data_IF_825268472399
#
_entry.id   IF_825268472399
#
_cell.length_a   1.000
_cell.length_b   1.000
_cell.length_c   1.000
_cell.angle_alpha   90.00
_cell.angle_beta   90.00
_cell.angle_gamma   90.00
#
_symmetry.space_group_name_H-M   'P 1'
#
loop_
_entity.id
_entity.type
_entity.pdbx_description
1 polymer ?
#
# COMPACT_ATOMS: atom_id res chain seq x y z
N UNK A 1 -87.73 -9.21 -36.32
CA UNK A 1 -88.69 -8.46 -35.47
C UNK A 1 -87.23 -7.73 -35.02
N UNK A 2 -88.11 -6.25 -35.24
CA UNK A 2 -87.59 -4.87 -35.01
C UNK A 2 -87.64 -4.92 -33.48
N UNK A 3 -86.66 -4.37 -32.59
CA UNK A 3 -86.54 -2.88 -31.53
C UNK A 3 -85.50 -2.80 -31.27
N UNK A 4 -85.32 -1.09 -31.24
CA UNK A 4 -84.04 -0.42 -30.68
C UNK A 4 -83.72 -0.45 -29.14
N UNK A 5 -82.34 -0.09 -28.90
CA UNK A 5 -81.92 0.57 -27.74
C UNK A 5 -82.40 1.13 -26.47
N UNK A 6 -81.75 1.99 -25.38
CA UNK A 6 -80.96 2.54 -25.42
C UNK A 6 -79.86 2.17 -24.56
N UNK A 7 -78.99 3.75 -24.38
CA UNK A 7 -77.46 3.45 -23.54
C UNK A 7 -77.81 3.91 -22.12
N UNK A 8 -76.11 3.17 -21.60
CA UNK A 8 -75.87 4.18 -19.67
C UNK A 8 -74.91 3.80 -19.63
N UNK A 9 -73.56 4.41 -20.15
CA UNK A 9 -72.16 4.18 -19.51
C UNK A 9 -72.48 5.86 -18.64
N UNK A 10 -71.04 6.20 -17.93
CA UNK A 10 -70.34 4.99 -17.39
C UNK A 10 -70.27 5.37 -15.37
N UNK A 11 -69.31 4.46 -14.79
CA UNK A 11 -68.55 4.60 -13.47
C UNK A 11 -67.66 4.15 -13.69
N UNK A 12 -65.94 4.72 -12.78
CA UNK A 12 -65.01 3.91 -12.79
C UNK A 12 -64.91 3.81 -11.40
N UNK A 13 -63.78 2.41 -11.30
CA UNK A 13 -63.28 2.34 -9.98
C UNK A 13 -62.06 1.23 -9.63
N UNK A 14 -61.48 2.17 -9.79
CA UNK A 14 -60.15 1.07 -9.90
C UNK A 14 -59.31 0.49 -8.83
N UNK A 15 -58.94 -0.65 -9.08
CA UNK A 15 -58.55 -1.60 -8.23
C UNK A 15 -57.58 -2.56 -8.77
N UNK A 16 -56.20 -1.41 -9.09
CA UNK A 16 -54.37 -2.50 -8.90
C UNK A 16 -54.48 -4.15 -8.79
N UNK A 17 -54.31 -4.62 -9.55
CA UNK A 17 -53.42 -6.01 -9.95
C UNK A 17 -51.70 -5.59 -9.44
N UNK A 18 -51.08 -6.41 -8.26
CA UNK A 18 -50.04 -6.50 -7.52
C UNK A 18 -49.16 -7.25 -8.70
N UNK A 19 -48.44 -6.13 -9.24
CA UNK A 19 -47.18 -7.01 -10.05
C UNK A 19 -46.46 -7.38 -9.32
N UNK A 20 -45.57 -8.68 -8.94
CA UNK A 20 -44.85 -8.92 -8.42
C UNK A 20 -43.08 -8.62 -8.70
N UNK A 21 -43.08 -7.22 -8.10
CA UNK A 21 -41.76 -6.80 -8.17
C UNK A 21 -40.52 -7.90 -7.71
N UNK A 22 -39.68 -8.22 -8.98
CA UNK A 22 -38.35 -8.74 -8.53
C UNK A 22 -37.64 -8.64 -7.34
N UNK A 23 -37.35 -8.63 -6.46
CA UNK A 23 -36.38 -7.79 -5.29
C UNK A 23 -35.36 -7.37 -6.28
N UNK A 24 -34.71 -6.02 -6.02
CA UNK A 24 -33.73 -5.28 -6.52
C UNK A 24 -32.71 -5.96 -6.39
N UNK A 25 -31.43 -6.32 -7.56
CA UNK A 25 -30.24 -6.75 -7.59
C UNK A 25 -29.39 -6.22 -6.63
N UNK A 26 -29.25 -7.22 -5.32
CA UNK A 26 -28.37 -6.61 -4.39
C UNK A 26 -26.82 -6.77 -5.50
N UNK A 27 -26.63 -5.20 -5.17
CA UNK A 27 -25.42 -4.75 -5.59
C UNK A 27 -24.15 -5.82 -4.54
N UNK A 28 -23.64 -6.08 -5.32
CA UNK A 28 -22.43 -6.72 -4.74
C UNK A 28 -21.64 -6.21 -3.39
N UNK A 29 -22.19 -6.85 -2.70
CA UNK A 29 -21.67 -5.88 -1.21
C UNK A 29 -20.20 -6.32 -0.79
N UNK A 30 -19.63 -5.46 -1.10
CA UNK A 30 -17.97 -5.45 -0.45
C UNK A 30 -17.88 -6.14 0.69
N UNK A 31 -16.72 -6.64 0.92
CA UNK A 31 -16.72 -7.41 2.15
C UNK A 31 -16.45 -6.09 2.78
N UNK A 32 -16.55 -6.68 3.77
CA UNK A 32 -16.47 -5.51 5.18
C UNK A 32 -15.06 -6.16 5.65
N UNK A 33 -14.37 -5.27 5.42
CA UNK A 33 -12.90 -5.45 5.20
C UNK A 33 -12.05 -4.45 6.47
N UNK A 34 -11.35 -4.83 7.57
CA UNK A 34 -10.56 -3.97 8.89
C UNK A 34 -9.58 -4.65 8.80
N UNK A 35 -8.31 -3.71 8.78
CA UNK A 35 -7.19 -4.65 9.35
C UNK A 35 -6.87 -2.90 9.89
N UNK A 36 -4.92 -3.62 10.86
CA UNK A 36 -4.65 -2.70 11.24
C UNK A 36 -3.25 -2.34 10.49
N UNK A 37 -2.40 -1.60 10.49
CA UNK A 37 -1.16 -1.30 10.02
C UNK A 37 -0.09 -0.54 10.20
N UNK A 38 1.10 -0.66 10.04
CA UNK A 38 2.21 0.29 11.03
C UNK A 38 2.99 0.65 9.66
N UNK A 39 3.79 1.60 9.14
CA UNK A 39 4.68 2.03 8.01
C UNK A 39 5.63 2.36 8.22
N UNK A 40 6.37 1.83 9.16
CA UNK A 40 7.90 1.85 9.74
C UNK A 40 9.18 3.00 8.40
N UNK A 41 9.53 4.19 8.54
CA UNK A 41 10.83 4.39 7.62
C UNK A 41 12.07 3.73 8.34
N UNK A 42 12.69 3.27 7.20
CA UNK A 42 14.46 2.55 7.56
C UNK A 42 15.50 3.29 6.50
N UNK A 43 16.66 3.45 7.51
CA UNK A 43 17.63 3.96 6.56
C UNK A 43 19.11 3.13 6.16
N UNK A 44 19.06 3.27 5.22
CA UNK A 44 20.27 2.33 4.46
C UNK A 44 21.64 3.27 5.49
N UNK A 45 22.39 2.21 6.04
CA UNK A 45 23.38 2.73 6.38
C UNK A 45 24.56 2.82 5.61
N UNK A 46 25.33 4.65 5.47
CA UNK A 46 26.00 4.25 4.41
C UNK A 46 27.29 3.77 3.94
N UNK A 47 27.50 3.06 4.95
CA UNK A 47 28.84 1.85 4.83
C UNK A 47 28.66 0.79 4.11
N UNK A 48 27.58 0.47 4.08
CA UNK A 48 26.74 -0.53 3.34
C UNK A 48 26.10 -0.47 1.99
N UNK A 49 26.30 1.42 1.57
CA UNK A 49 24.89 1.48 0.93
C UNK A 49 26.06 1.73 -0.48
N UNK A 50 27.50 1.80 -0.30
CA UNK A 50 28.58 2.00 -1.13
C UNK A 50 28.88 0.97 -2.24
N UNK A 51 28.61 -0.29 -1.43
CA UNK A 51 29.07 -1.36 -1.57
C UNK A 51 28.02 -1.94 -2.53
N UNK A 52 26.82 -1.80 -3.42
CA UNK A 52 26.33 -2.10 -4.14
C UNK A 52 25.53 -0.80 -4.83
N UNK A 53 26.19 -0.75 -6.07
CA UNK A 53 25.65 0.27 -7.23
C UNK A 53 25.41 -1.29 -8.27
N UNK A 54 24.15 -0.34 -8.91
CA UNK A 54 24.03 -1.63 -10.53
C UNK A 54 25.04 -0.52 -11.42
N UNK A 55 24.97 -1.38 -12.59
CA UNK A 55 25.56 -1.25 -13.68
C UNK A 55 25.28 0.44 -14.23
N UNK A 56 24.30 0.91 -13.69
CA UNK A 56 23.62 2.35 -14.19
C UNK A 56 23.74 3.37 -12.74
N UNK A 57 24.84 2.79 -11.65
CA UNK A 57 24.86 3.60 -10.53
C UNK A 57 23.42 4.14 -9.77
N UNK A 58 22.79 3.02 -9.99
CA UNK A 58 21.14 3.42 -8.80
C UNK A 58 22.00 2.23 -7.43
N UNK A 59 21.22 2.95 -6.93
CA UNK A 59 21.61 2.34 -5.44
C UNK A 59 20.45 0.86 -5.16
N UNK A 60 21.40 0.18 -5.01
CA UNK A 60 20.66 -1.33 -4.54
C UNK A 60 20.92 -1.50 -2.74
N UNK A 61 19.65 -1.82 -1.98
CA UNK A 61 19.46 -1.94 -0.86
C UNK A 61 20.38 -3.35 0.10
N UNK A 62 20.99 -3.48 1.06
CA UNK A 62 21.67 -4.60 1.69
C UNK A 62 20.78 -5.59 1.46
N UNK A 63 21.72 -6.53 1.85
CA UNK A 63 20.33 -7.53 1.73
C UNK A 63 20.93 -8.92 3.04
N UNK A 64 21.26 -8.00 4.44
CA UNK A 64 21.64 -8.63 5.82
C UNK A 64 20.71 -7.24 6.46
N UNK A 65 20.42 -8.05 7.60
CA UNK A 65 19.96 -6.95 8.70
C UNK A 65 20.61 -5.67 9.54
N UNK A 66 22.12 -5.83 9.33
CA UNK A 66 22.92 -4.80 9.74
C UNK A 66 22.93 -3.82 8.66
N UNK A 67 22.83 -4.07 7.48
CA UNK A 67 22.61 -2.38 5.96
C UNK A 67 22.11 -1.58 6.62
N UNK A 68 21.00 -1.56 7.71
CA UNK A 68 20.13 -0.81 7.97
C UNK A 68 19.76 -0.75 9.79
N UNK A 69 19.63 1.09 9.78
CA UNK A 69 19.02 1.47 10.45
C UNK A 69 18.42 0.97 11.88
N UNK A 70 18.11 1.52 12.96
CA UNK A 70 16.74 1.15 13.72
C UNK A 70 16.02 1.89 12.36
N UNK A 71 14.72 0.99 13.07
CA UNK A 71 13.49 1.75 12.11
C UNK A 71 13.00 3.59 12.78
N UNK A 72 12.50 4.06 11.96
CA UNK A 72 11.26 5.32 13.02
C UNK A 72 10.38 4.84 12.38
N UNK A 73 9.07 4.47 13.51
CA UNK A 73 7.69 4.04 14.10
C UNK A 73 7.04 5.41 13.45
N UNK A 74 6.13 4.78 12.35
CA UNK A 74 5.25 5.14 11.89
C UNK A 74 4.07 5.43 12.70
N UNK A 75 2.74 6.22 12.61
CA UNK A 75 1.47 5.68 12.90
C UNK A 75 0.95 4.53 12.85
N UNK A 76 0.00 3.77 14.22
CA UNK A 76 -0.20 2.64 13.86
C UNK A 76 -1.72 3.36 13.15
N UNK A 77 -1.77 2.46 12.04
CA UNK A 77 -3.34 3.20 11.31
C UNK A 77 -4.42 1.70 11.21
N UNK A 78 -5.69 2.01 11.17
CA UNK A 78 -6.89 1.29 11.28
C UNK A 78 -7.51 1.49 9.89
N UNK A 79 -7.34 0.37 8.82
CA UNK A 79 -8.06 0.93 7.52
C UNK A 79 -9.63 -0.14 7.74
N UNK A 80 -10.69 0.72 7.16
CA UNK A 80 -11.80 0.21 7.14
C UNK A 80 -12.95 0.67 6.18
N UNK A 81 -12.59 -0.51 5.23
CA UNK A 81 -13.82 -0.11 3.78
C UNK A 81 -13.34 0.89 2.96
N UNK A 82 -11.84 0.85 2.79
CA UNK A 82 -11.28 1.99 1.70
C UNK A 82 -11.15 3.46 2.65
N UNK A 83 -11.29 3.55 3.69
CA UNK A 83 -11.09 4.60 4.67
C UNK A 83 -9.96 4.41 5.61
N UNK A 84 -8.58 5.29 5.91
CA UNK A 84 -8.02 5.08 7.10
C UNK A 84 -8.23 5.87 7.97
N UNK A 85 -7.65 5.39 9.34
CA UNK A 85 -8.28 5.98 10.72
C UNK A 85 -6.56 6.17 11.49
N UNK A 86 -6.30 7.11 12.20
CA UNK A 86 -5.29 6.41 13.56
C UNK A 86 -5.79 5.59 14.46
N UNK A 87 -5.06 5.11 14.92
CA UNK A 87 -5.51 3.73 15.67
C UNK A 87 -4.83 3.89 17.03
N UNK A 88 -5.23 5.06 17.76
CA UNK A 88 -4.45 5.19 18.89
C UNK A 88 -4.26 4.42 20.15
N UNK A 89 -5.40 3.29 20.11
CA UNK A 89 -5.12 1.94 21.13
C UNK A 89 -4.23 1.04 20.49
N UNK A 90 -3.46 1.04 19.50
CA UNK A 90 -2.54 0.45 19.46
C UNK A 90 -0.79 1.11 19.08
N UNK A 91 0.05 0.25 19.61
CA UNK A 91 1.32 0.96 19.49
C UNK A 91 2.39 0.22 18.11
N UNK A 92 3.43 0.81 18.22
CA UNK A 92 4.28 -0.26 17.47
C UNK A 92 5.81 -0.29 18.44
N UNK A 93 5.90 -1.42 19.06
CA UNK A 93 6.50 -1.71 20.13
C UNK A 93 7.64 -2.97 20.10
N UNK A 94 8.95 -3.35 20.34
CA UNK A 94 9.14 -4.61 20.07
C UNK A 94 8.62 -4.87 21.69
N UNK A 95 8.71 -6.66 21.72
CA UNK A 95 7.82 -7.56 22.25
C UNK A 95 8.98 -7.73 23.77
N UNK A 96 10.11 -7.71 23.65
CA UNK A 96 11.40 -7.62 24.80
C UNK A 96 12.12 -6.76 24.51
N UNK A 97 12.42 -5.92 25.33
CA UNK A 97 13.22 -5.17 25.28
C UNK A 97 14.91 -5.72 24.52
N UNK A 98 15.31 -4.81 23.56
CA UNK A 98 16.75 -5.27 23.04
C UNK A 98 15.94 -5.94 21.78
N UNK A 99 15.09 -6.47 21.47
CA UNK A 99 14.68 -6.80 20.14
C UNK A 99 14.53 -6.21 19.10
N UNK A 100 15.17 -6.41 17.48
CA UNK A 100 15.24 -5.25 16.61
C UNK A 100 13.59 -5.52 15.82
N UNK A 101 12.99 -6.33 16.12
CA UNK A 101 11.85 -6.95 15.33
C UNK A 101 10.53 -6.24 16.42
N UNK A 102 9.93 -5.02 15.58
CA UNK A 102 8.52 -4.58 16.41
C UNK A 102 7.29 -5.40 16.15
N UNK A 103 6.35 -5.18 16.60
CA UNK A 103 4.94 -5.68 16.57
C UNK A 103 3.81 -4.47 16.59
N UNK A 104 3.20 -4.43 16.19
CA UNK A 104 1.97 -4.04 16.45
C UNK A 104 0.94 -4.36 17.30
N UNK A 105 0.75 -3.84 18.58
CA UNK A 105 -0.09 -4.42 19.50
C UNK A 105 -0.25 -3.41 20.29
N UNK A 106 -0.75 -3.84 21.84
CA UNK A 106 -1.33 -2.96 22.60
C UNK A 106 -0.58 -3.07 24.66
N UNK A 107 -1.13 -2.17 24.97
CA UNK A 107 -0.72 -2.02 26.18
C UNK A 107 -2.17 -2.69 26.85
N UNK A 108 -2.00 -3.74 28.08
CA UNK A 108 -3.02 -4.41 29.15
C UNK A 108 -3.11 -2.96 29.95
N UNK A 109 -4.32 -2.85 30.34
CA UNK A 109 -4.05 -2.35 31.81
C UNK A 109 -2.95 -2.73 32.83
N UNK A 110 -2.74 -1.35 33.41
CA UNK A 110 -1.59 -1.52 34.24
C UNK A 110 -2.31 -2.09 35.94
N UNK A 111 -1.00 -3.18 36.05
CA UNK A 111 -0.89 -3.84 37.30
C UNK A 111 0.07 -3.49 38.26
N UNK A 112 -0.46 -3.56 39.85
CA UNK A 112 0.30 -3.19 40.42
C UNK A 112 0.69 -4.45 41.19
N UNK A 113 2.25 -4.62 40.89
CA UNK A 113 2.84 -6.11 41.46
C UNK A 113 2.76 -5.99 43.51
N UNK A 114 3.37 -7.19 43.99
CA UNK A 114 3.25 -6.91 45.20
C UNK A 114 4.29 -6.17 45.77
N UNK A 115 4.79 -5.61 45.31
CA UNK A 115 5.82 -5.12 45.65
C UNK A 115 5.76 -3.53 45.64
N UNK A 116 4.25 -2.71 44.66
CA UNK A 116 3.83 -1.89 44.80
C UNK A 116 3.95 -1.62 42.97
N UNK A 117 4.99 -1.72 42.42
CA UNK A 117 5.56 -1.17 41.11
C UNK A 117 4.13 -1.65 39.81
N UNK A 118 4.05 -0.61 39.41
CA UNK A 118 3.39 -0.87 38.20
C UNK A 118 3.89 -1.06 36.62
N UNK A 119 3.12 -2.34 36.63
CA UNK A 119 3.99 -3.00 35.12
C UNK A 119 2.74 -2.98 33.74
N UNK A 120 3.24 -2.99 32.96
CA UNK A 120 1.97 -2.61 31.52
C UNK A 120 2.70 -3.65 30.52
N UNK A 121 1.87 -4.79 30.76
CA UNK A 121 1.96 -6.13 29.86
C UNK A 121 1.34 -5.67 28.54
N UNK A 122 2.59 -5.90 27.67
CA UNK A 122 2.66 -5.82 25.89
C UNK A 122 2.10 -6.63 25.29
N UNK A 123 0.51 -6.83 24.95
CA UNK A 123 0.23 -7.87 23.92
C UNK A 123 0.56 -7.26 21.86
N UNK A 124 1.42 -8.15 21.88
CA UNK A 124 1.73 -8.33 20.38
C UNK A 124 0.59 -8.61 19.82
N UNK A 125 -0.03 -8.16 18.42
CA UNK A 125 -0.85 -8.93 17.30
C UNK A 125 -0.31 -9.74 16.86
N UNK A 126 -1.24 -10.44 16.20
CA UNK A 126 -0.70 -11.36 15.06
C UNK A 126 -0.38 -10.69 13.64
N UNK A 127 0.51 -10.14 13.35
CA UNK A 127 1.35 -10.19 12.38
C UNK A 127 0.73 -11.10 11.18
N UNK A 128 0.03 -10.36 9.72
CA UNK A 128 -0.63 -11.21 8.84
C UNK A 128 0.23 -11.17 8.18
N UNK A 129 1.23 -10.02 7.60
CA UNK A 129 2.17 -9.80 6.13
C UNK A 129 3.37 -8.91 6.94
N UNK A 130 3.95 -9.08 6.21
CA UNK A 130 5.52 -7.97 6.56
C UNK A 130 5.92 -7.78 4.94
N UNK A 131 6.25 -6.50 4.73
CA UNK A 131 6.79 -5.89 3.45
C UNK A 131 8.01 -5.11 3.53
N UNK A 132 9.03 -5.19 2.79
CA UNK A 132 9.97 -3.76 2.80
C UNK A 132 9.95 -3.40 1.54
N UNK A 133 9.80 -2.04 0.96
CA UNK A 133 9.78 -1.31 -0.51
C UNK A 133 10.97 -0.60 -0.38
N UNK A 134 11.72 -0.36 -1.38
CA UNK A 134 12.87 0.30 -1.52
C UNK A 134 12.55 1.38 -2.84
N UNK A 135 13.26 2.57 -2.80
CA UNK A 135 13.25 3.30 -4.26
C UNK A 135 14.56 3.59 -4.56
N UNK A 136 14.90 2.39 -5.47
CA UNK A 136 16.34 2.53 -6.13
C UNK A 136 16.58 3.61 -6.93
N UNK A 137 15.55 4.67 -7.12
CA UNK A 137 15.37 5.92 -7.89
C UNK A 137 15.40 6.07 -9.64
N UNK A 138 15.73 6.44 -9.92
CA UNK A 138 14.93 7.02 -11.45
C UNK A 138 15.27 5.76 -12.61
N UNK A 139 16.31 4.88 -12.65
CA UNK A 139 16.83 4.20 -13.30
C UNK A 139 16.23 3.06 -13.21
N UNK A 140 16.53 2.59 -12.39
CA UNK A 140 16.24 0.89 -11.36
C UNK A 140 15.14 1.52 -10.55
N UNK A 141 13.71 1.40 -11.01
CA UNK A 141 12.38 1.34 -10.03
C UNK A 141 12.25 0.67 -8.77
N UNK A 142 11.08 0.97 -7.81
CA UNK A 142 10.91 0.49 -6.45
C UNK A 142 11.31 -0.84 -6.36
N UNK A 143 12.08 -1.59 -5.87
CA UNK A 143 12.25 -3.14 -5.43
C UNK A 143 11.33 -3.59 -4.06
N UNK A 144 10.76 -4.39 -3.86
CA UNK A 144 10.51 -4.95 -2.61
C UNK A 144 11.01 -6.80 -2.10
N UNK A 145 10.61 -6.31 -0.96
CA UNK A 145 10.87 -7.56 -0.17
C UNK A 145 9.39 -8.27 0.28
N UNK A 146 9.24 -9.81 0.35
CA UNK A 146 8.59 -10.37 1.57
C UNK A 146 8.82 -10.46 2.83
N UNK A 147 9.91 -10.31 3.41
CA UNK A 147 10.65 -10.05 4.90
C UNK A 147 10.68 -8.61 5.18
N UNK A 148 11.08 -9.24 6.55
CA UNK A 148 11.53 -7.69 7.66
C UNK A 148 13.07 -7.33 7.13
N UNK A 149 13.89 -6.62 6.46
CA UNK A 149 14.75 -6.68 5.86
C UNK A 149 15.95 -6.20 7.03
N UNK A 150 15.42 -5.54 8.16
CA UNK A 150 15.87 -4.93 9.37
C UNK A 150 16.47 -6.54 10.47
N UNK A 151 15.64 -7.40 10.07
CA UNK A 151 15.74 -8.52 10.89
C UNK A 151 16.33 -9.70 10.45
N UNK A 152 16.06 -9.90 8.74
CA UNK A 152 16.41 -11.24 8.11
C UNK A 152 17.63 -10.85 7.15
N UNK A 153 18.37 -12.08 6.53
CA UNK A 153 19.63 -12.18 6.01
C UNK A 153 18.61 -13.04 4.30
N UNK A 154 18.66 -11.58 3.49
CA UNK A 154 17.78 -12.34 2.24
C UNK A 154 18.86 -13.21 1.72
N UNK A 155 19.79 -12.91 1.50
CA UNK A 155 20.84 -13.74 1.00
C UNK A 155 20.84 -15.21 0.82
N UNK A 156 20.52 -15.80 2.33
CA UNK A 156 20.93 -16.83 2.93
C UNK A 156 19.57 -17.78 2.87
N UNK A 157 18.31 -17.44 2.60
CA UNK A 157 16.95 -17.75 2.51
C UNK A 157 16.48 -18.64 0.96
N UNK A 158 15.98 -19.86 1.29
CA UNK A 158 15.78 -20.53 0.16
C UNK A 158 15.03 -19.64 -0.78
N UNK A 159 15.11 -19.96 -2.22
CA UNK A 159 14.10 -19.67 -3.35
C UNK A 159 12.57 -20.11 -3.58
N UNK A 160 11.68 -19.34 -3.51
CA UNK A 160 12.13 -17.84 -3.94
C UNK A 160 11.57 -17.06 -3.44
N UNK A 161 11.35 -16.62 -2.15
CA UNK A 161 10.39 -15.63 -1.48
C UNK A 161 11.42 -14.51 -0.80
N UNK A 162 12.52 -14.49 -0.66
CA UNK A 162 14.21 -13.99 0.25
C UNK A 162 14.70 -13.51 -0.48
N UNK A 163 14.66 -12.04 -1.78
CA UNK A 163 15.35 -11.26 -2.22
C UNK A 163 14.53 -10.22 -2.48
N UNK A 164 15.38 -9.36 -3.16
CA UNK A 164 14.63 -8.09 -3.84
C UNK A 164 14.12 -8.62 -5.06
N UNK A 165 12.76 -7.95 -5.04
CA UNK A 165 11.96 -8.17 -6.19
C UNK A 165 11.86 -6.84 -6.98
N UNK A 166 11.71 -7.02 -8.60
CA UNK A 166 11.64 -5.78 -9.36
C UNK A 166 10.03 -5.75 -8.84
N UNK A 167 9.47 -4.57 -9.10
CA UNK A 167 7.71 -4.42 -9.25
C UNK A 167 7.84 -4.57 -10.33
N UNK A 168 6.71 -5.58 -10.74
CA UNK A 168 6.22 -6.10 -11.78
C UNK A 168 4.11 -5.88 -11.17
N UNK A 169 4.16 -5.99 -12.66
CA UNK A 169 2.41 -5.87 -12.75
C UNK A 169 1.69 -7.19 -13.82
N UNK A 170 0.80 -7.48 -12.86
CA UNK A 170 -0.21 -8.96 -13.56
C UNK A 170 -1.26 -8.10 -14.38
N UNK A 171 -1.93 -7.65 -15.55
CA UNK A 171 -2.61 -6.88 -16.29
C UNK A 171 -3.84 -8.00 -16.03
N UNK A 172 -5.14 -7.16 -14.66
CA UNK A 172 -6.32 -8.08 -15.06
C UNK A 172 -7.03 -7.23 -16.18
N UNK A 173 -7.24 -8.26 -17.12
CA UNK A 173 -8.11 -7.79 -18.58
C UNK A 173 -9.10 -6.31 -18.54
N UNK A 174 -9.38 -5.82 -17.57
CA UNK A 174 -10.57 -4.59 -16.97
C UNK A 174 -9.64 -3.19 -16.87
N UNK A 175 -8.28 -3.53 -17.33
CA UNK A 175 -7.16 -2.46 -17.31
C UNK A 175 -6.88 -2.26 -15.63
N UNK A 176 -6.81 -3.20 -14.74
CA UNK A 176 -6.22 -2.84 -13.49
C UNK A 176 -5.34 -4.10 -13.45
N UNK A 177 -3.85 -3.07 -12.69
CA UNK A 177 -2.43 -3.21 -12.68
C UNK A 177 -2.65 -4.33 -11.60
N UNK A 178 -2.44 -5.45 -10.82
CA UNK A 178 -2.17 -6.00 -10.05
C UNK A 178 -0.38 -6.56 -9.50
N UNK A 179 0.06 -5.77 -8.96
CA UNK A 179 1.38 -5.25 -8.37
C UNK A 179 1.85 -7.27 -7.78
N UNK A 180 2.54 -8.19 -8.89
CA UNK A 180 2.74 -9.04 -8.30
C UNK A 180 4.35 -9.73 -8.56
N UNK A 181 4.96 -10.53 -8.60
CA UNK A 181 6.77 -10.82 -8.28
C UNK A 181 6.34 -12.07 -9.07
N UNK A 182 7.43 -11.61 -10.18
CA UNK A 182 7.40 -13.11 -10.49
C UNK A 182 6.82 -13.30 -11.99
N UNK A 183 7.41 -13.29 -13.33
CA UNK A 183 6.57 -13.29 -14.28
C UNK A 183 5.36 -12.30 -15.21
N UNK A 184 5.77 -10.56 -13.84
CA UNK A 184 4.70 -9.89 -14.59
C UNK A 184 5.02 -8.91 -15.62
N UNK A 185 4.11 -8.08 -16.16
CA UNK A 185 5.09 -6.84 -16.72
C UNK A 185 5.39 -5.88 -16.50
N UNK A 186 6.86 -5.40 -16.86
CA UNK A 186 7.31 -4.03 -16.23
C UNK A 186 6.80 -2.70 -16.75
N UNK A 187 5.45 -2.69 -16.89
CA UNK A 187 4.56 -1.73 -17.32
C UNK A 187 3.16 -1.82 -16.79
N UNK A 188 2.38 -0.35 -16.55
CA UNK A 188 1.01 -0.99 -16.23
C UNK A 188 0.01 -1.24 -17.04
N UNK A 189 -0.81 -2.00 -16.55
CA UNK A 189 -2.60 -1.58 -17.60
C UNK A 189 -3.11 -0.80 -17.53
N UNK A 190 -3.65 -0.55 -18.84
CA UNK A 190 -4.30 0.96 -19.22
C UNK A 190 -3.29 1.79 -19.91
N UNK A 191 -4.35 2.67 -20.21
CA UNK A 191 -3.41 4.25 -20.74
C UNK A 191 -3.95 5.57 -19.16
N UNK A 192 -3.75 6.07 -19.43
CA UNK A 192 -3.97 7.43 -18.48
C UNK A 192 -4.04 6.99 -16.81
N UNK A 193 -3.11 6.05 -16.74
CA UNK A 193 -3.02 6.13 -14.80
C UNK A 193 -2.74 7.32 -14.31
N UNK A 194 -3.43 7.92 -13.60
CA UNK A 194 -3.15 9.11 -12.70
C UNK A 194 -2.30 8.75 -11.72
N UNK A 195 -2.25 7.54 -11.20
CA UNK A 195 -1.52 7.09 -10.33
C UNK A 195 0.27 6.73 -10.55
N UNK A 196 0.42 6.83 -11.51
CA UNK A 196 1.90 6.91 -12.67
C UNK A 196 2.33 8.05 -12.40
N UNK A 197 3.37 8.46 -11.74
CA UNK A 197 4.35 9.26 -11.79
C UNK A 197 4.08 9.69 -10.00
N UNK A 198 2.68 9.68 -9.21
CA UNK A 198 2.76 10.12 -7.97
C UNK A 198 2.71 9.05 -7.07
N UNK A 199 2.69 7.88 -7.50
CA UNK A 199 2.49 6.42 -7.16
C UNK A 199 3.67 5.47 -7.29
N UNK A 200 3.86 5.63 -8.93
CA UNK A 200 5.01 4.62 -9.50
C UNK A 200 6.17 5.46 -10.23
N UNK A 201 7.31 5.13 -10.52
CA UNK A 201 7.71 5.92 -11.38
C UNK A 201 7.07 5.75 -13.07
N UNK A 202 7.41 7.21 -13.55
CA UNK A 202 6.43 6.82 -15.63
C UNK A 202 7.33 5.95 -16.39
N UNK A 203 8.70 5.58 -15.64
CA UNK A 203 8.94 4.02 -16.67
C UNK A 203 8.31 3.03 -16.67
N UNK A 204 7.23 2.76 -15.59
CA UNK A 204 5.93 1.76 -15.55
C UNK A 204 4.86 2.19 -16.27
N UNK A 205 4.82 3.57 -17.44
CA UNK A 205 3.58 3.68 -17.97
C UNK A 205 3.62 2.82 -19.72
N UNK A 206 2.66 2.86 -19.53
CA UNK A 206 2.16 1.51 -20.85
C UNK A 206 2.61 2.22 -22.32
N UNK A 207 3.65 1.22 -22.76
CA UNK A 207 4.34 1.77 -23.83
C UNK A 207 3.48 1.61 -25.37
N UNK A 208 2.25 0.47 -25.21
CA UNK A 208 1.23 -0.09 -25.53
C UNK A 208 0.31 0.98 -26.45
N UNK A 209 0.34 2.59 -27.20
CA UNK A 209 -0.44 3.31 -27.34
C UNK A 209 -0.72 3.22 -29.20
N UNK A 210 -1.82 3.48 -29.63
CA UNK A 210 -3.10 4.22 -28.83
C UNK A 210 -4.37 3.25 -28.35
N UNK A 211 -4.57 1.83 -28.89
CA UNK A 211 -5.64 0.95 -28.75
C UNK A 211 -5.41 0.18 -27.82
N UNK A 212 -4.95 0.83 -26.64
CA UNK A 212 -5.61 0.26 -24.82
C UNK A 212 -6.27 1.09 -23.91
N UNK A 213 -6.51 0.22 -23.16
CA UNK A 213 -7.82 0.13 -22.56
C UNK A 213 -7.57 1.39 -21.39
N UNK A 214 -8.79 2.00 -20.50
CA UNK A 214 -8.28 3.00 -20.09
C UNK A 214 -7.86 2.41 -18.10
N UNK A 215 -6.87 3.00 -17.63
CA UNK A 215 -6.49 2.48 -16.22
C UNK A 215 -7.50 2.27 -15.68
N UNK A 216 -7.59 1.51 -14.77
CA UNK A 216 -8.91 1.74 -13.82
C UNK A 216 -8.33 1.32 -12.23
N UNK A 217 -6.87 1.43 -12.30
CA UNK A 217 -6.14 1.38 -10.78
C UNK A 217 -5.15 0.11 -10.86
N UNK A 218 -4.87 0.49 -9.19
CA UNK A 218 -3.61 -0.40 -8.96
C UNK A 218 -4.28 -1.83 -7.69
N UNK A 219 -3.58 -2.38 -8.04
CA UNK A 219 -3.96 -3.54 -7.20
C UNK A 219 -3.11 -4.86 -6.78
N UNK A 220 -3.24 -6.08 -5.62
CA UNK A 220 -2.74 -6.86 -5.86
C UNK A 220 -1.79 -6.99 -4.44
N UNK A 221 -0.36 -6.99 -4.19
CA UNK A 221 0.06 -7.00 -2.87
C UNK A 221 -0.49 -5.92 -1.94
N UNK A 222 -0.97 -5.74 -1.28
CA UNK A 222 -1.40 -4.81 -0.76
C UNK A 222 -0.34 -4.24 0.47
N UNK A 223 0.74 -4.88 0.74
CA UNK A 223 2.04 -4.26 1.74
C UNK A 223 2.92 -3.51 1.05
N UNK A 224 3.14 -3.43 0.05
CA UNK A 224 4.03 -3.40 -1.06
C UNK A 224 3.24 -1.82 -1.60
N UNK A 225 1.93 -2.00 -1.89
CA UNK A 225 1.11 -0.77 -2.22
C UNK A 225 1.39 0.24 -1.17
N UNK A 226 1.19 -0.05 0.08
CA UNK A 226 0.86 0.91 1.17
C UNK A 226 2.51 1.34 1.31
N UNK A 227 3.48 0.72 1.44
CA UNK A 227 4.74 0.78 0.80
C UNK A 227 5.22 1.62 0.25
N UNK A 228 4.99 1.81 -1.40
CA UNK A 228 4.52 2.60 -2.52
C UNK A 228 4.23 3.95 -1.70
N UNK A 229 3.09 3.90 -1.27
CA UNK A 229 2.29 5.12 -1.26
C UNK A 229 2.95 6.10 -0.32
N UNK A 230 3.70 5.36 1.31
CA UNK A 230 4.30 6.25 2.01
C UNK A 230 5.73 7.03 1.36
N UNK A 231 6.02 5.61 0.19
CA UNK A 231 7.61 6.40 -0.31
C UNK A 231 7.32 7.61 -1.27
N UNK A 232 6.02 8.29 -1.86
CA UNK A 232 5.78 8.79 -1.76
C UNK A 232 5.78 10.21 -1.72
N UNK A 233 5.49 10.02 -0.04
CA UNK A 233 5.65 11.42 1.11
C UNK A 233 7.49 11.94 1.35
N UNK A 234 8.03 12.90 1.84
CA UNK A 234 8.68 13.31 1.84
C UNK A 234 9.43 13.19 3.26
N UNK A 235 10.44 12.55 3.37
CA UNK A 235 11.26 12.18 5.14
C UNK A 235 10.65 12.73 6.15
N UNK A 236 10.20 11.19 6.60
CA UNK A 236 9.39 11.24 8.18
C UNK A 236 8.46 11.95 8.29
N UNK A 237 7.69 12.08 6.89
CA UNK A 237 6.18 12.27 6.32
C UNK A 237 5.62 10.72 5.84
N UNK A 238 6.13 9.51 6.22
CA UNK A 238 5.24 8.28 5.27
C UNK A 238 3.95 8.07 5.47
N UNK A 239 3.65 8.83 7.53
CA UNK A 239 2.28 8.67 7.83
C UNK A 239 1.23 9.50 6.69
N UNK A 240 1.75 10.83 6.01
CA UNK A 240 0.36 11.72 5.36
C UNK A 240 -0.05 11.11 4.25
N UNK A 241 0.51 10.14 3.61
CA UNK A 241 0.25 9.22 2.75
C UNK A 241 -1.54 9.12 2.65
N UNK A 242 -1.41 8.47 4.37
CA UNK A 242 -2.56 7.91 4.91
C UNK A 242 -3.48 8.76 5.77
N UNK A 243 -2.92 9.83 6.17
CA UNK A 243 -4.18 11.29 6.61
C UNK A 243 -4.37 11.47 5.89
N UNK A 244 -4.13 12.56 4.65
CA UNK A 244 -4.37 13.24 3.73
C UNK A 244 -4.33 12.64 2.16
N UNK A 245 -3.46 11.62 1.68
CA UNK A 245 -3.60 11.31 0.46
C UNK A 245 -4.41 9.79 0.38
N UNK A 246 -4.92 9.17 1.09
CA UNK A 246 -6.01 8.15 0.87
C UNK A 246 -7.21 8.16 1.27
N UNK A 247 -7.72 8.23 0.48
CA UNK A 247 -9.86 8.07 1.09
C UNK A 247 -10.23 7.47 0.10
N UNK A 248 -11.42 6.39 0.64
CA UNK A 248 -12.23 5.41 -0.53
C UNK A 248 -12.04 4.94 -1.34
N UNK A 249 -10.91 3.98 -1.13
CA UNK A 249 -10.50 3.52 -2.09
C UNK A 249 -9.45 4.06 -3.25
N UNK A 250 -9.03 5.57 -3.19
CA UNK A 250 -8.78 6.32 -4.03
C UNK A 250 -7.46 6.91 -3.29
N UNK A 251 -6.13 7.32 -4.39
CA UNK A 251 -5.40 7.96 -3.87
C UNK A 251 -5.07 9.17 -4.64
N UNK A 252 -5.03 10.10 -3.62
CA UNK A 252 -5.52 11.72 -4.10
C UNK A 252 -4.21 12.65 -3.88
N UNK A 253 -2.93 11.79 -3.68
CA UNK A 253 -1.47 12.26 -3.39
C UNK A 253 -1.07 13.55 -4.88
N UNK A 254 -0.32 14.65 -4.59
CA UNK A 254 0.17 15.49 -5.90
C UNK A 254 1.09 14.66 -6.47
N UNK A 255 1.25 15.18 -7.63
CA UNK A 255 2.00 14.85 -8.62
C UNK A 255 3.40 15.99 -8.16
N UNK A 256 4.17 15.46 -6.76
CA UNK A 256 5.38 15.56 -6.74
C UNK A 256 6.51 15.06 -7.37
N UNK A 257 7.13 15.88 -8.42
CA UNK A 257 8.25 15.13 -8.84
C UNK A 257 9.03 14.19 -7.63
N UNK A 258 9.38 12.85 -8.45
CA UNK A 258 9.98 12.56 -7.42
C UNK A 258 11.49 12.81 -7.68
N UNK A 259 12.03 13.38 -6.96
CA UNK A 259 13.49 14.57 -6.62
C UNK A 259 14.32 14.27 -7.56
N UNK A 260 14.07 13.43 -8.59
CA UNK A 260 14.92 13.08 -9.61
C UNK A 260 15.08 13.87 -10.85
N UNK A 261 14.31 15.07 -10.85
CA UNK A 261 14.32 15.63 -12.12
C UNK A 261 15.80 17.05 -11.92
N UNK A 262 16.23 17.14 -10.56
CA UNK A 262 16.88 18.00 -10.71
C UNK A 262 18.68 17.90 -11.00
N UNK A 263 19.29 16.96 -11.59
CA UNK A 263 20.16 16.33 -12.31
C UNK A 263 20.75 17.18 -13.47
N UNK A 264 20.62 18.47 -13.49
CA UNK A 264 21.19 18.85 -14.45
C UNK A 264 22.73 19.90 -14.02
N UNK A 265 22.98 20.52 -12.73
CA UNK A 265 23.92 21.15 -11.80
C UNK A 265 23.99 21.30 -10.52
N UNK A 266 25.05 20.37 -10.23
CA UNK A 266 25.54 20.46 -9.51
C UNK A 266 27.12 19.51 -8.71
N UNK A 267 27.92 19.12 -9.08
CA UNK A 267 28.90 18.27 -8.58
C UNK A 267 29.30 18.23 -7.26
N UNK A 268 29.27 17.48 -6.58
CA UNK A 268 30.36 17.32 -4.98
C UNK A 268 29.80 18.33 -3.81
N UNK A 269 28.56 18.06 -2.63
CA UNK A 269 28.66 18.54 -1.53
C UNK A 269 27.95 17.00 -1.27
N UNK A 270 28.79 16.35 -0.30
CA UNK A 270 28.90 14.67 -0.34
C UNK A 270 26.88 14.48 0.09
N UNK A 271 26.72 13.50 -0.40
CA UNK A 271 25.07 12.57 -0.59
C UNK A 271 24.28 13.06 1.12
N UNK A 272 24.03 13.98 0.97
CA UNK A 272 22.61 14.31 2.08
C UNK A 272 21.33 13.81 1.22
N UNK A 273 21.22 12.67 1.08
CA UNK A 273 19.71 12.40 0.75
C UNK A 273 20.01 10.60 1.16
N UNK A 274 18.74 10.41 2.16
CA UNK A 274 18.36 9.13 2.56
C UNK A 274 17.93 8.07 1.65
N UNK A 275 18.89 7.26 1.94
CA UNK A 275 18.53 5.59 1.07
C UNK A 275 17.25 5.12 1.87
N UNK A 276 15.91 4.80 0.99
CA UNK A 276 14.85 4.45 2.13
C UNK A 276 14.40 3.36 2.18
N UNK A 277 13.96 2.73 2.71
CA UNK A 277 12.83 1.66 2.85
C UNK A 277 11.63 2.00 3.64
N UNK A 278 10.93 1.51 3.56
CA UNK A 278 9.58 1.63 4.24
C UNK A 278 8.88 0.03 4.32
N UNK A 279 8.90 -0.37 5.68
CA UNK A 279 8.22 -1.34 6.43
C UNK A 279 7.08 -1.40 6.56
N UNK A 280 6.10 -2.65 5.94
CA UNK A 280 4.66 -2.40 6.43
C UNK A 280 4.53 -3.36 6.70
N UNK A 281 4.12 -3.51 7.80
CA UNK A 281 3.03 -4.39 8.50
C UNK A 281 1.91 -4.14 8.76
N UNK A 282 0.85 -5.37 7.96
CA UNK A 282 -0.63 -5.53 7.84
C UNK A 282 -1.27 -7.03 8.70
#
# INVERSE_FOLDING_TARGET
MFRRKPKKQPSRTSETSQAQEDPPDTEPTQPRLTFVFVVNEVQVLHKYAYSKYDLWNNCIPPDFPFGYTRENPGTVFRFHNGSVFPAPEYVWAPQKLGERRGHVGFYKRPVVDQGGYIHREFVPLKDYSTRSVFDCGPFLPCIFAHADVTCEYLQSNESPRNRWFALEFKHRGDGVSEVTFNGGKKYVAGKNASWVGPLVPRVFENPELPCVEQSRGLGGDLGVILGLMALAEPPGQQDDAFRYHWNHYRWMGQMRERPSELYRHAYLRSCVRTDRACRVIA
#
